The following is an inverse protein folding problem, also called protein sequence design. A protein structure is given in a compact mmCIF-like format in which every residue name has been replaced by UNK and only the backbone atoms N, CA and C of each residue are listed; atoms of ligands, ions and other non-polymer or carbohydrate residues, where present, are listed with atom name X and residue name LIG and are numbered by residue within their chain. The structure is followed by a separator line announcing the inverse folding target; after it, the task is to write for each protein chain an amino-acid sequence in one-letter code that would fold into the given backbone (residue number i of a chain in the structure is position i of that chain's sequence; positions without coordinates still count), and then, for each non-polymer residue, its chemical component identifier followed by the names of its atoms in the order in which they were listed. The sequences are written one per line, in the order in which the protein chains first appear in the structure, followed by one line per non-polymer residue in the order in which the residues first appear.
data_IF_581828763606
#
_entry.id   IF_581828763606
#
_cell.length_a   1.000
_cell.length_b   1.000
_cell.length_c   1.000
_cell.angle_alpha   90.00
_cell.angle_beta   90.00
_cell.angle_gamma   90.00
#
_symmetry.space_group_name_H-M   'P 1'
#
loop_
_entity.id
_entity.type
_entity.pdbx_description
1 polymer ?
#
# COMPACT_ATOMS: atom_id res chain seq x y z
N UNK A 1 39.38 52.30 -1.38
CA UNK A 1 38.76 51.25 -2.29
C UNK A 1 39.55 49.65 -1.35
N UNK A 2 39.06 49.27 -0.46
CA UNK A 2 39.34 48.66 0.39
C UNK A 2 38.89 47.55 1.17
N UNK A 3 37.61 47.35 0.44
CA UNK A 3 35.93 46.65 1.87
C UNK A 3 35.64 45.26 1.09
N UNK A 4 36.31 45.28 -0.06
CA UNK A 4 35.49 44.24 -0.24
C UNK A 4 36.57 42.59 -0.81
N UNK A 5 37.59 42.58 -0.08
CA UNK A 5 38.63 40.94 0.00
C UNK A 5 38.79 40.29 0.98
N UNK A 6 37.97 41.18 2.11
CA UNK A 6 38.11 40.41 3.26
C UNK A 6 37.05 39.50 3.92
N UNK A 7 35.98 39.49 2.93
CA UNK A 7 34.28 38.76 3.45
C UNK A 7 34.60 37.44 2.65
N UNK A 8 35.21 37.07 1.73
CA UNK A 8 35.39 36.20 1.00
C UNK A 8 36.28 35.31 1.13
N UNK A 9 37.54 35.61 2.38
CA UNK A 9 38.61 34.67 3.22
C UNK A 9 38.11 34.39 4.34
N UNK A 10 37.35 34.60 4.95
CA UNK A 10 36.77 34.43 6.27
C UNK A 10 35.69 33.93 6.18
N UNK A 11 35.13 33.50 5.19
CA UNK A 11 33.89 32.88 5.00
C UNK A 11 34.36 31.54 4.48
N UNK A 12 35.59 30.92 3.58
CA UNK A 12 36.17 29.87 2.90
C UNK A 12 36.64 29.06 4.63
N UNK A 13 37.96 29.71 5.63
CA UNK A 13 37.80 29.60 6.70
C UNK A 13 37.01 28.42 7.63
N UNK A 14 36.20 29.22 7.94
CA UNK A 14 34.76 28.71 8.82
C UNK A 14 34.26 27.35 8.14
N UNK A 15 34.13 27.61 7.10
CA UNK A 15 33.22 26.47 6.35
C UNK A 15 34.16 25.17 6.37
N UNK A 16 35.97 24.97 6.46
CA UNK A 16 36.31 23.88 6.03
C UNK A 16 36.91 23.55 7.75
N UNK A 17 36.64 24.38 8.30
CA UNK A 17 36.30 24.12 9.94
C UNK A 17 35.66 22.98 10.13
N UNK A 18 34.15 23.48 9.73
CA UNK A 18 32.68 23.07 10.00
C UNK A 18 32.92 21.62 9.09
N UNK A 19 33.24 21.41 7.94
CA UNK A 19 33.46 20.13 7.30
C UNK A 19 34.30 19.53 8.38
N UNK A 20 34.89 19.39 9.05
CA UNK A 20 36.44 18.96 9.19
C UNK A 20 35.67 18.09 11.04
N UNK A 21 34.92 18.95 11.69
CA UNK A 21 34.03 18.67 12.69
C UNK A 21 33.16 17.95 12.26
N UNK A 22 32.46 18.22 11.58
CA UNK A 22 31.22 16.93 10.68
C UNK A 22 31.60 16.00 10.93
N UNK A 23 32.92 15.67 9.64
CA UNK A 23 33.73 14.30 9.79
C UNK A 23 34.29 13.72 10.65
N UNK A 24 34.39 15.00 11.89
CA UNK A 24 35.42 13.58 13.49
C UNK A 24 33.59 13.54 13.81
N UNK A 25 32.70 14.32 13.71
CA UNK A 25 31.32 13.60 14.29
C UNK A 25 30.41 12.11 13.48
N UNK A 26 31.46 12.05 12.64
CA UNK A 26 30.64 10.67 12.03
C UNK A 26 29.50 11.27 11.31
N UNK A 27 28.88 12.76 10.75
CA UNK A 27 28.12 13.20 10.37
C UNK A 27 27.85 12.93 8.93
N UNK A 28 29.30 12.78 7.99
CA UNK A 28 29.76 12.81 6.82
C UNK A 28 31.04 12.14 6.80
N UNK A 29 31.09 11.12 5.65
CA UNK A 29 32.16 10.22 5.36
C UNK A 29 33.09 11.46 4.21
N UNK A 30 34.52 10.54 4.18
CA UNK A 30 35.69 11.62 3.74
C UNK A 30 35.44 11.97 2.27
N UNK A 31 34.51 11.38 1.75
CA UNK A 31 33.99 11.58 0.35
C UNK A 31 32.79 13.05 0.00
N UNK A 32 31.96 13.30 1.11
CA UNK A 32 30.78 14.05 1.47
C UNK A 32 31.78 15.05 1.84
N UNK A 33 32.80 15.16 2.37
CA UNK A 33 33.37 16.53 2.74
C UNK A 33 33.96 16.64 1.85
N UNK A 34 35.10 16.25 1.25
CA UNK A 34 35.89 16.66 -0.49
C UNK A 34 34.57 17.09 -1.29
N UNK A 35 33.62 16.48 -1.68
CA UNK A 35 32.46 17.17 -2.67
C UNK A 35 31.72 18.24 -2.05
N UNK A 36 31.32 18.81 -0.35
CA UNK A 36 31.07 19.78 -0.21
C UNK A 36 32.34 21.03 -0.27
N UNK A 37 33.40 20.49 -0.11
CA UNK A 37 34.78 21.34 -0.32
C UNK A 37 34.64 22.05 -1.61
N UNK A 38 34.68 21.28 -2.63
CA UNK A 38 35.16 21.27 -4.59
C UNK A 38 34.02 22.28 -4.57
N UNK A 39 32.51 22.26 -4.24
CA UNK A 39 31.66 23.38 -4.36
C UNK A 39 32.13 24.76 -4.34
N UNK A 40 33.12 24.96 -3.15
CA UNK A 40 33.36 26.17 -2.91
C UNK A 40 34.56 26.56 -3.10
N UNK A 41 35.84 25.61 -4.02
CA UNK A 41 37.32 25.49 -4.60
C UNK A 41 37.72 25.31 -3.06
N UNK A 42 37.39 24.66 -2.39
CA UNK A 42 38.35 24.64 -0.79
C UNK A 42 39.25 23.09 -0.99
N UNK A 43 38.72 22.00 -2.25
CA UNK A 43 39.37 20.65 -1.95
C UNK A 43 40.86 20.78 -2.48
N UNK A 44 41.70 20.31 -1.26
CA UNK A 44 42.83 20.45 -1.32
C UNK A 44 43.76 19.28 -2.76
N UNK A 45 42.93 18.42 -2.94
CA UNK A 45 42.72 17.12 -3.64
C UNK A 45 41.20 17.65 -4.68
N UNK A 46 41.41 17.49 -5.95
CA UNK A 46 39.50 16.83 -6.46
C UNK A 46 39.24 15.41 -6.46
N UNK A 47 38.27 15.62 -5.82
CA UNK A 47 37.81 14.17 -5.04
C UNK A 47 37.90 13.45 -6.34
N UNK A 48 38.89 12.45 -6.49
CA UNK A 48 38.76 11.06 -7.21
C UNK A 48 37.53 10.84 -7.36
N UNK A 49 36.70 10.78 -8.58
CA UNK A 49 35.83 9.85 -8.98
C UNK A 49 35.28 8.75 -7.87
N UNK A 50 34.88 8.75 -6.84
CA UNK A 50 34.23 7.34 -6.01
C UNK A 50 33.29 6.98 -6.96
N UNK A 51 33.42 5.72 -7.13
CA UNK A 51 32.53 4.79 -8.47
C UNK A 51 30.87 5.24 -7.57
N UNK A 52 30.32 5.79 -7.35
CA UNK A 52 29.10 6.37 -7.09
C UNK A 52 28.91 5.46 -8.80
N UNK A 53 28.57 4.11 -8.25
CA UNK A 53 28.00 3.29 -9.37
C UNK A 53 26.72 3.55 -10.34
N UNK A 54 26.85 3.29 -11.27
CA UNK A 54 25.80 2.93 -11.96
C UNK A 54 24.67 2.52 -11.55
N UNK A 55 24.28 2.76 -10.19
CA UNK A 55 23.64 2.09 -9.12
C UNK A 55 21.91 2.55 -10.06
N UNK A 56 21.65 3.77 -10.27
CA UNK A 56 20.19 4.31 -10.87
C UNK A 56 19.44 3.00 -11.54
N UNK A 57 20.39 3.30 -12.68
CA UNK A 57 20.08 2.58 -13.86
C UNK A 57 19.80 0.99 -13.61
N UNK A 58 20.81 0.14 -13.06
CA UNK A 58 21.04 -0.87 -12.64
C UNK A 58 20.03 -1.38 -11.92
N UNK A 59 20.17 -0.88 -10.63
CA UNK A 59 18.80 -0.68 -9.73
C UNK A 59 17.23 -1.50 -10.54
N UNK A 60 16.98 0.01 -10.85
CA UNK A 60 15.74 -0.22 -11.78
C UNK A 60 15.83 -1.58 -12.58
N UNK A 61 16.79 -1.35 -13.52
CA UNK A 61 16.40 -2.38 -14.14
C UNK A 61 16.09 -4.12 -13.45
N UNK A 62 17.20 -4.00 -12.79
CA UNK A 62 17.25 -5.29 -11.65
C UNK A 62 15.60 -5.82 -11.21
N UNK A 63 14.89 -4.49 -10.38
CA UNK A 63 13.56 -4.18 -9.97
C UNK A 63 12.60 -4.78 -10.93
N UNK A 64 12.59 -4.30 -12.21
CA UNK A 64 11.85 -4.55 -13.21
C UNK A 64 12.05 -6.06 -13.80
N UNK A 65 13.44 -6.46 -13.57
CA UNK A 65 13.51 -7.85 -14.07
C UNK A 65 12.51 -8.70 -12.93
N UNK A 66 12.81 -8.58 -11.45
CA UNK A 66 12.40 -8.93 -10.84
C UNK A 66 10.57 -9.19 -10.71
N UNK A 67 10.41 -7.59 -10.36
CA UNK A 67 9.08 -7.60 -10.76
C UNK A 67 8.25 -8.53 -11.83
N UNK A 68 9.39 -8.15 -13.29
CA UNK A 68 7.92 -9.18 -14.11
C UNK A 68 8.04 -10.37 -13.93
N UNK A 69 9.12 -11.39 -12.84
CA UNK A 69 9.56 -12.40 -12.66
C UNK A 69 8.45 -12.97 -11.32
N UNK A 70 8.37 -12.31 -10.62
CA UNK A 70 7.37 -12.58 -9.70
C UNK A 70 6.27 -12.59 -10.27
N UNK A 71 5.67 -11.77 -11.00
CA UNK A 71 4.45 -11.60 -11.72
C UNK A 71 4.36 -13.27 -12.90
N UNK A 72 5.33 -13.22 -13.21
CA UNK A 72 5.67 -14.49 -13.97
C UNK A 72 5.33 -15.64 -13.34
N UNK A 73 6.31 -15.84 -12.20
CA UNK A 73 6.03 -16.58 -11.43
C UNK A 73 4.34 -17.43 -10.64
N UNK A 74 4.03 -15.73 -10.40
CA UNK A 74 2.37 -15.81 -9.94
C UNK A 74 1.31 -16.46 -11.20
N UNK A 75 1.83 -15.97 -12.32
CA UNK A 75 0.89 -16.47 -13.11
C UNK A 75 1.51 -17.66 -13.28
N UNK A 76 2.06 -18.18 -13.37
CA UNK A 76 2.49 -19.77 -13.84
C UNK A 76 2.33 -20.49 -12.69
N UNK A 77 2.35 -19.96 -11.25
CA UNK A 77 0.67 -20.96 -10.21
C UNK A 77 -0.42 -20.82 -10.23
N UNK A 78 -0.54 -19.79 -11.03
CA UNK A 78 -2.14 -19.56 -11.58
C UNK A 78 -2.89 -20.40 -12.12
N UNK A 79 -1.76 -20.61 -13.74
CA UNK A 79 -2.24 -21.63 -14.97
C UNK A 79 -2.11 -23.03 -14.03
N UNK A 80 -0.60 -23.31 -13.48
CA UNK A 80 -0.86 -24.49 -12.71
C UNK A 80 -2.01 -25.00 -12.34
N UNK A 81 -2.66 -23.91 -11.50
CA UNK A 81 -3.92 -25.13 -10.82
C UNK A 81 -5.35 -24.88 -11.50
N UNK A 82 -4.94 -23.62 -12.62
CA UNK A 82 -6.25 -24.02 -13.44
C UNK A 82 -6.43 -24.78 -13.92
N UNK A 83 -5.40 -25.31 -14.90
CA UNK A 83 -4.96 -26.15 -15.70
C UNK A 83 -5.05 -27.90 -15.25
N UNK A 84 -5.14 -28.56 -13.65
CA UNK A 84 -5.37 -28.71 -12.95
C UNK A 84 -6.66 -28.62 -12.51
N UNK A 85 -7.49 -28.03 -12.24
CA UNK A 85 -8.89 -27.45 -11.40
C UNK A 85 -9.64 -28.20 -11.76
N UNK A 86 -10.23 -29.18 -12.67
CA UNK A 86 -10.90 -30.53 -12.37
C UNK A 86 -10.84 -31.57 -12.19
N UNK A 87 -9.17 -31.89 -11.63
CA UNK A 87 -8.79 -32.83 -11.01
C UNK A 87 -9.18 -32.70 -9.42
N UNK A 88 -9.03 -31.50 -9.14
CA UNK A 88 -8.78 -31.47 -7.49
C UNK A 88 -10.17 -31.60 -7.23
N UNK A 89 -10.16 -32.13 -5.78
CA UNK A 89 -11.33 -32.21 -5.29
C UNK A 89 -12.40 -30.73 -4.52
N UNK A 90 -13.13 -30.62 -4.98
CA UNK A 90 -14.25 -29.58 -4.30
C UNK A 90 -13.53 -28.97 -3.06
N UNK A 91 -13.31 -30.04 -1.74
CA UNK A 91 -12.70 -29.41 -0.52
C UNK A 91 -11.73 -29.27 -0.58
N UNK A 92 -10.57 -29.65 -1.44
CA UNK A 92 -9.31 -28.84 -1.38
C UNK A 92 -9.37 -27.85 -1.85
N UNK A 93 -9.89 -27.56 -3.27
CA UNK A 93 -10.38 -26.65 -3.59
C UNK A 93 -10.60 -25.23 -3.20
N UNK A 94 -11.83 -25.55 -1.86
CA UNK A 94 -12.27 -24.86 -0.99
C UNK A 94 -11.11 -24.16 0.30
N UNK A 95 -10.28 -25.20 0.54
CA UNK A 95 -9.27 -25.16 1.60
C UNK A 95 -8.18 -24.10 0.83
N UNK A 96 -7.85 -24.05 -0.59
CA UNK A 96 -6.94 -23.58 -1.57
C UNK A 96 -7.54 -22.04 -1.50
N UNK A 97 -8.48 -21.94 -1.64
CA UNK A 97 -9.37 -20.47 -1.46
C UNK A 97 -9.40 -19.88 -0.24
N UNK A 98 -9.95 -20.78 0.87
CA UNK A 98 -9.73 -19.99 1.84
C UNK A 98 -7.92 -20.07 2.78
N UNK A 99 -7.03 -20.56 3.16
CA UNK A 99 -5.93 -20.61 3.33
C UNK A 99 -5.27 -19.48 2.16
N UNK A 100 -5.77 -19.19 1.18
CA UNK A 100 -5.18 -18.32 0.25
C UNK A 100 -5.55 -16.84 0.47
N UNK A 101 -6.96 -16.92 0.56
CA UNK A 101 -7.09 -15.27 1.41
C UNK A 101 -7.00 -15.03 3.22
N UNK A 102 -6.69 -15.76 4.06
CA UNK A 102 -6.72 -15.67 4.96
C UNK A 102 -5.17 -15.69 5.44
N UNK A 103 -4.35 -16.64 5.00
CA UNK A 103 -3.08 -16.32 4.67
C UNK A 103 -2.53 -15.08 4.17
N UNK A 104 -2.79 -14.85 2.97
CA UNK A 104 -2.65 -13.18 2.60
C UNK A 104 -3.48 -12.04 4.03
N UNK A 105 -4.11 -12.17 4.33
CA UNK A 105 -4.72 -11.56 5.56
C UNK A 105 -4.22 -11.53 6.84
N UNK A 106 -3.06 -12.68 7.00
CA UNK A 106 -2.16 -13.12 8.11
C UNK A 106 -1.27 -12.16 7.87
N UNK A 107 -0.81 -12.43 6.88
CA UNK A 107 0.51 -12.05 6.01
C UNK A 107 0.99 -10.35 5.88
N UNK A 108 -0.18 -9.94 5.61
CA UNK A 108 -0.46 -8.10 5.58
C UNK A 108 -0.58 -7.77 7.13
N UNK A 109 -1.73 -8.82 8.23
CA UNK A 109 -1.67 -7.65 9.54
C UNK A 109 0.05 -8.06 10.26
N UNK A 110 0.50 -9.52 9.89
CA UNK A 110 1.99 -9.11 10.30
C UNK A 110 2.84 -8.51 10.03
N UNK A 111 2.99 -7.82 8.26
CA UNK A 111 3.74 -6.72 7.77
C UNK A 111 3.25 -5.12 8.60
N UNK A 112 2.19 -5.47 8.56
CA UNK A 112 1.77 -4.14 9.39
C UNK A 112 2.31 -3.67 10.83
N UNK A 113 1.90 -5.24 11.94
CA UNK A 113 2.52 -4.20 13.37
C UNK A 113 3.47 -5.03 13.77
N UNK A 114 4.42 -5.36 13.02
CA UNK A 114 6.08 -6.28 12.96
C UNK A 114 6.83 -4.50 13.17
N UNK A 115 7.85 -4.37 14.33
CA UNK A 115 8.48 -2.76 14.44
C UNK A 115 9.09 -2.59 13.21
N UNK A 116 9.78 -3.52 12.82
CA UNK A 116 10.60 -3.71 11.42
C UNK A 116 9.77 -4.17 10.13
N UNK A 117 9.07 -4.27 9.93
CA UNK A 117 8.34 -4.66 8.83
C UNK A 117 7.96 -3.05 7.70
N UNK A 118 7.69 -3.36 6.55
CA UNK A 118 7.44 -2.25 5.50
C UNK A 118 5.58 -2.10 5.51
N UNK A 119 5.58 -1.10 6.18
CA UNK A 119 3.84 -0.60 6.31
C UNK A 119 2.87 -0.67 5.37
N UNK A 120 3.65 -0.31 3.95
CA UNK A 120 3.52 -0.28 2.59
C UNK A 120 3.03 -1.76 1.84
N UNK A 121 3.63 -2.32 2.14
CA UNK A 121 3.80 -3.51 2.24
C UNK A 121 2.21 -4.31 2.52
N UNK A 122 2.24 -4.35 3.87
CA UNK A 122 1.16 -4.76 4.87
C UNK A 122 -0.31 -4.32 4.34
N UNK A 123 -0.07 -2.72 4.00
CA UNK A 123 -1.07 -2.21 3.59
C UNK A 123 -1.68 -3.04 2.62
N UNK A 124 -0.88 -3.21 1.41
CA UNK A 124 -1.07 -3.75 -0.30
C UNK A 124 -1.24 -5.44 0.00
N UNK A 125 -1.35 -6.46 1.12
CA UNK A 125 -1.67 -7.22 1.13
C UNK A 125 -2.82 -7.43 1.86
N UNK A 126 -3.34 -6.61 3.02
CA UNK A 126 -4.44 -6.57 3.24
C UNK A 126 -5.63 -6.22 2.41
N UNK A 127 -5.43 -5.30 1.31
CA UNK A 127 -5.84 -5.31 0.27
C UNK A 127 -6.07 -6.52 -0.88
N UNK A 128 -5.03 -6.72 -1.08
CA UNK A 128 -5.31 -8.16 -1.84
C UNK A 128 -6.21 -9.17 -1.28
N UNK A 129 -5.80 -9.02 0.45
CA UNK A 129 -6.49 -10.33 0.76
C UNK A 129 -7.95 -9.91 0.81
N UNK A 130 -8.15 -8.81 0.66
CA UNK A 130 -9.73 -8.04 0.89
C UNK A 130 -10.42 -8.34 -0.68
N UNK A 131 -9.71 -8.49 -1.71
CA UNK A 131 -9.83 -9.11 -3.14
C UNK A 131 -10.09 -10.21 -3.56
N UNK A 132 -9.33 -11.22 -2.46
CA UNK A 132 -9.01 -12.99 -2.67
C UNK A 132 -10.56 -13.18 -1.54
N UNK A 133 -10.93 -12.31 -0.42
CA UNK A 133 -12.08 -12.86 -0.10
C UNK A 133 -13.33 -12.57 -1.09
N UNK A 134 -13.35 -11.84 -2.11
CA UNK A 134 -14.61 -11.78 -3.12
C UNK A 134 -14.09 -12.88 -4.01
N UNK A 135 -13.08 -13.30 -4.41
CA UNK A 135 -13.02 -14.60 -5.25
C UNK A 135 -13.30 -15.53 -5.05
N UNK A 136 -12.78 -15.75 -3.47
CA UNK A 136 -13.10 -17.39 -2.67
C UNK A 136 -14.71 -17.51 -2.62
N UNK A 137 -16.02 -16.25 -2.32
CA UNK A 137 -17.26 -16.21 -2.42
C UNK A 137 -17.82 -16.57 -3.78
N UNK A 138 -17.43 -16.25 -5.10
CA UNK A 138 -17.27 -16.29 -6.22
C UNK A 138 -17.01 -17.61 -6.73
N UNK A 139 -15.97 -18.08 -6.52
CA UNK A 139 -15.50 -19.47 -6.84
C UNK A 139 -15.71 -20.14 -6.62
N UNK A 140 -16.72 -20.58 -5.04
CA UNK A 140 -17.22 -21.13 -4.20
C UNK A 140 -18.65 -21.60 -4.68
N UNK A 141 -19.24 -20.00 -5.34
CA UNK A 141 -20.56 -20.15 -5.78
C UNK A 141 -20.38 -21.17 -7.04
N UNK A 142 -19.09 -21.16 -7.95
CA UNK A 142 -19.28 -21.55 -9.31
C UNK A 142 -19.12 -23.28 -8.77
N UNK A 143 -18.44 -23.25 -7.45
CA UNK A 143 -17.95 -24.77 -7.00
C UNK A 143 -18.85 -25.91 -7.38
N UNK A 144 -19.79 -25.35 -6.21
CA UNK A 144 -21.52 -25.91 -5.71
C UNK A 144 -22.28 -25.70 -6.59
N UNK A 145 -21.80 -24.50 -7.87
CA UNK A 145 -23.21 -24.68 -8.79
C UNK A 145 -24.40 -23.50 -8.27
N UNK A 146 -23.98 -22.90 -7.72
CA UNK A 146 -25.24 -22.25 -6.87
C UNK A 146 -25.84 -21.05 -8.01
N UNK A 147 -26.51 -21.11 -7.76
CA UNK A 147 -27.81 -20.35 -8.73
C UNK A 147 -28.28 -19.18 -7.93
N UNK A 148 -27.19 -18.38 -7.52
CA UNK A 148 -27.18 -16.86 -6.60
C UNK A 148 -26.85 -15.78 -7.71
N UNK A 149 -27.83 -14.87 -7.44
CA UNK A 149 -27.82 -13.96 -8.33
C UNK A 149 -26.38 -12.96 -8.06
N UNK A 150 -26.04 -12.68 -9.03
CA UNK A 150 -24.33 -11.93 -8.86
C UNK A 150 -24.71 -10.96 -7.86
N UNK A 151 -25.54 -10.29 -7.57
CA UNK A 151 -26.05 -8.82 -6.80
C UNK A 151 -25.61 -9.75 -5.15
N UNK A 152 -26.80 -10.72 -4.90
CA UNK A 152 -26.15 -11.30 -3.60
C UNK A 152 -24.73 -11.60 -3.22
N UNK A 153 -24.02 -12.08 -4.18
CA UNK A 153 -22.24 -12.25 -4.12
C UNK A 153 -21.67 -11.02 -3.84
N UNK A 154 -21.86 -9.74 -4.52
CA UNK A 154 -20.83 -8.72 -4.38
C UNK A 154 -20.96 -8.59 -2.75
N UNK A 155 -23.29 -8.42 -2.66
CA UNK A 155 -23.23 -8.04 -1.29
C UNK A 155 -22.54 -8.67 0.27
N UNK A 156 -22.11 -10.20 -0.27
CA UNK A 156 -21.80 -10.69 0.74
C UNK A 156 -20.09 -10.53 0.85
N UNK A 157 -19.49 -9.55 -0.31
CA UNK A 157 -18.68 -9.62 -0.81
C UNK A 157 -18.15 -8.36 0.51
N UNK A 158 -19.25 -7.59 -0.02
CA UNK A 158 -18.97 -6.16 0.97
C UNK A 158 -19.77 -6.34 2.55
N UNK A 159 -20.00 -7.14 2.46
CA UNK A 159 -20.15 -7.55 4.36
C UNK A 159 -18.90 -8.10 4.73
N UNK A 160 -18.23 -9.14 4.02
CA UNK A 160 -17.05 -9.58 4.31
C UNK A 160 -15.91 -8.50 4.71
N UNK A 161 -15.54 -8.03 3.73
CA UNK A 161 -14.64 -6.74 3.94
C UNK A 161 -15.17 -5.59 5.00
N UNK A 162 -16.37 -5.22 5.13
CA UNK A 162 -16.71 -3.74 5.80
C UNK A 162 -15.74 -4.09 7.03
N UNK A 163 -15.99 -4.86 8.07
CA UNK A 163 -15.48 -5.32 9.47
C UNK A 163 -13.63 -4.77 8.99
N UNK A 164 -13.50 -5.38 8.27
CA UNK A 164 -11.52 -5.03 8.06
C UNK A 164 -11.38 -4.02 7.23
N UNK A 165 -12.44 -3.40 6.84
CA UNK A 165 -12.08 -1.74 6.32
C UNK A 165 -12.19 -0.78 8.26
N UNK A 166 -13.12 -1.30 8.58
CA UNK A 166 -13.03 -0.60 9.60
C UNK A 166 -11.71 -0.70 10.91
N UNK A 167 -11.43 -2.01 11.00
CA UNK A 167 -10.47 -2.51 12.07
C UNK A 167 -8.79 -2.06 11.24
N UNK A 168 -8.99 -1.62 10.33
CA UNK A 168 -7.37 -1.65 9.65
C UNK A 168 -7.06 0.16 9.71
N UNK A 169 -8.18 0.70 9.01
CA UNK A 169 -8.25 2.28 8.75
C UNK A 169 -7.33 2.37 7.85
N UNK A 170 -7.78 1.48 6.66
CA UNK A 170 -7.20 1.35 5.53
C UNK A 170 -7.56 2.17 4.49
N UNK A 171 -7.23 3.30 3.89
CA UNK A 171 -8.29 4.21 2.56
C UNK A 171 -8.21 2.78 1.39
N UNK A 172 -7.56 2.41 1.41
CA UNK A 172 -7.85 1.57 0.21
C UNK A 172 -8.79 0.34 0.60
N UNK A 173 -9.09 -0.15 1.38
CA UNK A 173 -9.55 -1.20 1.86
C UNK A 173 -11.45 -0.69 2.14
N UNK A 174 -11.44 0.82 2.35
CA UNK A 174 -12.52 1.90 2.30
C UNK A 174 -12.83 2.04 1.22
N UNK A 175 -11.75 2.23 0.23
CA UNK A 175 -12.45 2.01 -1.16
C UNK A 175 -13.03 1.52 -2.11
N UNK A 176 -12.29 0.34 -1.78
CA UNK A 176 -12.67 -1.10 -1.91
C UNK A 176 -14.43 -1.34 -1.81
N UNK A 177 -14.96 -1.08 -0.53
CA UNK A 177 -15.65 -1.22 0.41
C UNK A 177 -16.75 -0.80 -0.01
N UNK A 178 -16.56 0.79 -0.69
CA UNK A 178 -17.35 1.78 -2.03
C UNK A 178 -17.55 1.65 -2.98
N UNK A 179 -16.56 0.64 -3.35
CA UNK A 179 -16.49 0.12 -5.30
C UNK A 179 -17.56 -0.99 -4.85
N UNK A 180 -17.16 -2.13 -4.19
CA UNK A 180 -18.62 -3.19 -3.98
C UNK A 180 -19.94 -2.96 -3.46
N UNK A 181 -20.07 -1.75 -2.87
CA UNK A 181 -21.35 -1.31 -2.50
C UNK A 181 -22.10 -0.60 -3.62
N UNK A 182 -21.08 0.45 -4.20
CA UNK A 182 -22.13 0.65 -5.85
C UNK A 182 -22.29 -0.18 -6.88
N UNK A 183 -20.99 -1.31 -6.81
CA UNK A 183 -21.35 -2.22 -8.07
C UNK A 183 -22.73 -3.23 -7.39
N UNK A 184 -22.88 -3.74 -6.17
CA UNK A 184 -24.15 -4.09 -5.59
C UNK A 184 -25.32 -3.28 -6.24
N UNK A 185 -25.46 -1.68 -5.87
CA UNK A 185 -26.33 -1.31 -5.62
C UNK A 185 -26.54 -0.93 -7.58
N UNK A 186 -25.56 -1.16 -8.24
CA UNK A 186 -26.02 -1.17 -9.65
C UNK A 186 -26.42 -2.60 -10.07
N UNK A 187 -26.08 -3.44 -9.82
CA UNK A 187 -26.62 -4.67 -10.12
C UNK A 187 -28.02 -4.90 -9.69
N UNK A 188 -28.41 -4.53 -8.53
CA UNK A 188 -29.56 -4.85 -7.26
C UNK A 188 -30.99 -3.72 -8.50
N UNK A 189 -29.97 -2.28 -8.87
CA UNK A 189 -31.12 -1.93 -9.48
C UNK A 189 -31.28 -2.22 -11.07
N UNK A 190 -29.93 -3.19 -11.92
CA UNK A 190 -30.53 -3.80 -13.22
C UNK A 190 -31.33 -5.11 -13.18
N UNK A 191 -31.47 -5.70 -11.87
CA UNK A 191 -31.91 -7.39 -11.28
C UNK A 191 -33.34 -6.44 -11.21
N UNK A 192 -33.46 -5.52 -10.24
CA UNK A 192 -34.82 -5.25 -9.77
C UNK A 192 -35.90 -3.70 -11.10
N UNK A 193 -35.14 -3.47 -11.92
CA UNK A 193 -35.73 -2.39 -13.22
C UNK A 193 -36.60 -3.59 -14.04
N UNK A 194 -36.73 -5.38 -13.47
CA UNK A 194 -37.36 -5.98 -13.91
C UNK A 194 -38.77 -6.66 -13.44
N UNK A 195 -38.87 -6.09 -11.85
CA UNK A 195 -39.70 -6.35 -11.02
C UNK A 195 -40.04 -5.51 -9.76
N UNK A 196 -41.06 -4.66 -9.60
CA UNK A 196 -41.36 -3.96 -8.25
C UNK A 196 -41.77 -4.63 -7.26
N UNK A 197 -41.57 -4.59 -5.80
CA UNK A 197 -41.39 -3.63 -4.79
C UNK A 197 -40.84 -4.38 -3.66
N UNK A 198 -40.39 -3.80 -2.31
CA UNK A 198 -39.99 -3.65 -0.95
C UNK A 198 -38.93 -4.35 -0.70
N UNK A 199 -37.87 -3.72 -0.75
CA UNK A 199 -36.94 -3.91 0.32
C UNK A 199 -36.03 -2.62 1.10
N UNK A 200 -35.76 -1.32 -0.31
CA UNK A 200 -35.22 -0.36 -0.74
C UNK A 200 -34.75 0.70 0.93
N UNK A 201 -35.65 0.36 2.07
CA UNK A 201 -35.46 0.71 3.13
C UNK A 201 -34.67 0.37 3.99
N UNK A 202 -34.42 -0.89 4.25
CA UNK A 202 -33.28 -1.77 5.00
C UNK A 202 -32.10 -1.57 4.53
N UNK A 203 -31.69 -1.59 3.43
CA UNK A 203 -30.53 -0.97 2.92
C UNK A 203 -29.56 0.12 3.04
N UNK A 204 -30.81 0.87 3.48
CA UNK A 204 -30.60 2.49 3.67
C UNK A 204 -29.96 2.81 4.82
N UNK A 205 -30.79 1.99 5.55
CA UNK A 205 -30.27 1.89 7.22
C UNK A 205 -29.39 1.46 7.33
N UNK A 206 -28.54 0.42 6.84
CA UNK A 206 -27.61 -0.30 6.70
C UNK A 206 -26.64 0.81 6.66
N UNK A 207 -26.51 1.67 5.85
CA UNK A 207 -26.01 2.73 5.26
C UNK A 207 -25.79 4.14 5.78
N UNK A 208 -26.83 3.89 6.82
CA UNK A 208 -26.43 5.52 7.71
C UNK A 208 -25.97 5.34 8.98
N UNK A 209 -25.89 3.88 9.28
CA UNK A 209 -25.21 3.80 10.57
C UNK A 209 -23.39 3.29 10.28
N UNK A 210 -22.90 3.27 9.19
CA UNK A 210 -21.58 3.12 8.97
C UNK A 210 -21.35 4.28 7.98
N UNK A 211 -22.27 5.52 7.92
CA UNK A 211 -22.12 6.55 7.04
C UNK A 211 -21.72 8.21 7.60
N UNK A 212 -21.01 7.52 9.20
CA UNK A 212 -20.98 8.55 10.06
C UNK A 212 -19.54 9.54 10.57
N UNK A 213 -18.66 8.18 10.50
CA UNK A 213 -17.65 8.16 11.57
C UNK A 213 -16.22 8.81 11.36
N UNK A 214 -15.66 8.71 9.70
CA UNK A 214 -14.40 9.17 9.57
C UNK A 214 -14.33 10.61 9.34
N UNK A 215 -15.44 11.53 9.64
CA UNK A 215 -15.37 13.02 9.42
C UNK A 215 -15.43 13.76 11.03
N UNK A 216 -15.81 13.22 11.67
CA UNK A 216 -16.32 13.75 12.98
C UNK A 216 -14.68 13.12 13.90
N UNK A 217 -13.95 12.20 13.64
CA UNK A 217 -12.65 12.34 14.15
C UNK A 217 -11.28 12.84 13.94
N UNK A 218 -11.78 13.40 12.63
CA UNK A 218 -10.82 14.64 12.72
C UNK A 218 -10.83 15.67 12.65
N UNK A 219 -12.10 16.58 13.51
CA UNK A 219 -12.78 17.40 13.52
C UNK A 219 -12.91 17.09 15.45
N UNK A 220 -12.49 16.14 15.83
CA UNK A 220 -12.33 15.95 17.23
C UNK A 220 -11.35 15.64 17.58
N UNK A 221 -9.93 15.16 17.02
CA UNK A 221 -8.51 14.88 17.53
C UNK A 221 -8.05 15.62 16.89
N UNK A 222 -7.82 16.90 16.83
CA UNK A 222 -7.04 17.89 16.45
C UNK A 222 -6.29 18.53 17.80
N UNK A 223 -5.06 17.94 18.51
CA UNK A 223 -4.48 18.45 19.38
C UNK A 223 -4.03 19.62 19.01
N UNK A 224 -3.76 20.15 18.29
CA UNK A 224 -3.08 21.86 17.88
C UNK A 224 -4.21 23.08 18.42
N UNK A 225 -5.67 22.49 18.86
CA UNK A 225 -6.14 23.77 19.47
C UNK A 225 -6.80 24.12 20.73
N UNK A 226 -5.24 23.61 21.51
CA UNK A 226 -5.57 23.89 22.69
C UNK A 226 -4.26 24.61 23.95
N UNK A 227 -3.22 25.24 22.62
CA UNK A 227 -2.42 26.32 23.09
C UNK A 227 -2.67 27.65 22.59
N UNK A 228 -3.29 28.15 22.61
CA UNK A 228 -3.40 29.78 22.34
C UNK A 228 -4.77 30.50 22.79
N UNK A 229 -4.80 31.17 24.00
CA UNK A 229 -5.87 31.96 24.27
C UNK A 229 -5.63 31.55 26.30
#
# INVERSE_FOLDING_TARGET
MNGLYNVNQGNKTWLKKEVEDWKNQGIIDEYQAQKILSRYGLAETPPEPQKVAKEDESSRLITAISVLGAILAGIGVILFVASNWKKIPDFLKLMLLFVTAFGTYFAGWKLEFDTKSHPKLGHALLFLASIFVGATIFLTAQIFNVNANAHWLVLLWFLAISPFGYAFNSNHILGLNIFTSALWMILFISVTRRGMYLSTFETFMLYLLFGRVPIMQKVIYNPYFHKEC
#
